data_IF_467669639717
#
_entry.id   IF_467669639717
#
_cell.length_a   1.000
_cell.length_b   1.000
_cell.length_c   1.000
_cell.angle_alpha   90.00
_cell.angle_beta   90.00
_cell.angle_gamma   90.00
#
_symmetry.space_group_name_H-M   'P 1'
#
loop_
_entity.id
_entity.type
_entity.pdbx_description
1 polymer ?
#
# COMPACT_ATOMS: atom_id res chain seq x y z
N UNK A 1 44.99 0.24 -11.70
CA UNK A 1 44.15 0.35 -10.62
C UNK A 1 43.76 -1.18 -10.15
N UNK A 2 44.27 -1.23 -9.06
CA UNK A 2 43.98 -3.11 -8.32
C UNK A 2 43.14 -2.51 -7.19
N UNK A 3 42.20 -3.28 -7.86
CA UNK A 3 41.38 -3.86 -6.53
C UNK A 3 41.92 -5.28 -5.88
N UNK A 4 42.60 -4.90 -4.72
CA UNK A 4 42.96 -6.18 -3.80
C UNK A 4 41.71 -6.54 -2.73
N UNK A 5 41.40 -7.55 -3.66
CA UNK A 5 40.37 -8.84 -3.00
C UNK A 5 40.68 -9.65 -2.29
N UNK A 6 41.04 -9.73 -0.54
CA UNK A 6 41.69 -10.68 -0.17
C UNK A 6 40.86 -11.96 0.01
N UNK A 7 41.20 -13.13 -0.46
CA UNK A 7 39.97 -14.54 -0.38
C UNK A 7 38.92 -14.72 0.67
N UNK A 8 37.81 -15.18 -0.57
CA UNK A 8 36.31 -15.73 0.51
C UNK A 8 36.75 -16.89 1.15
N UNK A 9 37.07 -17.36 2.26
CA UNK A 9 37.56 -18.50 3.00
C UNK A 9 36.35 -18.94 3.95
N UNK A 10 36.04 -20.30 3.39
CA UNK A 10 34.89 -20.80 3.99
C UNK A 10 36.18 -21.89 4.79
N UNK A 11 35.23 -21.78 5.77
CA UNK A 11 35.78 -22.63 6.69
C UNK A 11 34.75 -23.67 7.40
N UNK A 12 34.40 -25.14 7.40
CA UNK A 12 33.47 -25.55 8.20
C UNK A 12 34.30 -26.14 9.45
N UNK A 13 33.43 -25.64 10.73
CA UNK A 13 33.58 -25.80 11.92
C UNK A 13 32.44 -25.96 12.91
N UNK A 14 32.21 -27.08 13.41
CA UNK A 14 31.37 -27.13 14.68
C UNK A 14 31.61 -26.83 15.86
N UNK A 15 31.09 -26.04 16.96
CA UNK A 15 30.98 -25.92 18.31
C UNK A 15 29.75 -25.55 18.90
N UNK A 16 29.31 -26.79 19.93
CA UNK A 16 28.34 -26.81 20.47
C UNK A 16 28.05 -25.74 21.64
N UNK A 17 27.09 -24.89 21.66
CA UNK A 17 26.73 -24.69 23.50
C UNK A 17 24.85 -24.36 23.16
N UNK A 18 24.57 -25.01 24.16
CA UNK A 18 23.17 -24.78 24.98
C UNK A 18 22.31 -23.28 25.28
N UNK A 19 22.01 -23.08 25.14
CA UNK A 19 20.77 -22.24 25.55
C UNK A 19 19.94 -22.22 26.48
N UNK A 20 20.21 -21.81 27.19
CA UNK A 20 18.75 -22.16 28.42
C UNK A 20 17.61 -20.45 28.73
N UNK A 21 16.31 -20.62 28.51
CA UNK A 21 15.28 -19.99 28.57
C UNK A 21 14.83 -19.44 30.00
N UNK A 22 14.93 -18.09 29.84
CA UNK A 22 14.22 -17.29 30.85
C UNK A 22 13.93 -15.67 29.99
N UNK A 23 12.44 -15.97 29.56
CA UNK A 23 11.78 -14.99 29.41
C UNK A 23 11.00 -13.93 30.94
N UNK A 24 11.52 -12.85 30.88
CA UNK A 24 10.89 -12.02 32.26
C UNK A 24 10.22 -10.92 31.10
N UNK A 25 9.22 -10.47 30.81
CA UNK A 25 8.35 -9.59 30.25
C UNK A 25 8.12 -8.83 31.96
N UNK A 26 7.52 -7.54 32.10
CA UNK A 26 6.92 -7.03 33.15
C UNK A 26 5.95 -6.31 32.79
N UNK A 27 4.45 -7.06 33.38
CA UNK A 27 3.10 -6.22 33.17
C UNK A 27 3.42 -5.11 34.60
N UNK A 28 2.62 -4.00 33.95
CA UNK A 28 1.61 -3.61 35.04
C UNK A 28 1.43 -2.16 34.36
N UNK A 29 0.22 -1.64 34.42
CA UNK A 29 -0.31 -0.24 34.16
C UNK A 29 -1.88 -0.40 34.79
N UNK A 30 -1.19 0.57 36.03
CA UNK A 30 -2.43 0.57 36.98
C UNK A 30 -3.33 1.33 36.41
N UNK A 31 -4.84 1.09 37.21
CA UNK A 31 -6.53 1.20 36.72
C UNK A 31 -6.49 2.56 37.54
N UNK A 32 -6.48 3.63 37.93
CA UNK A 32 -7.29 4.12 39.37
C UNK A 32 -8.17 5.72 38.72
N UNK A 33 -9.08 5.59 38.93
CA UNK A 33 -10.60 6.19 38.82
C UNK A 33 -10.61 7.49 39.37
N UNK A 34 -11.02 8.58 38.86
CA UNK A 34 -11.68 9.06 39.42
C UNK A 34 -12.86 9.98 38.87
N UNK A 35 -13.87 9.48 39.21
CA UNK A 35 -15.32 9.93 39.29
C UNK A 35 -15.19 11.76 39.45
N UNK A 36 -16.01 12.48 38.71
CA UNK A 36 -16.91 13.52 39.00
C UNK A 36 -17.08 14.47 38.08
N UNK A 37 -18.14 15.13 38.06
CA UNK A 37 -18.37 16.51 37.52
C UNK A 37 -18.42 16.76 35.88
N UNK A 38 -19.37 16.24 35.70
CA UNK A 38 -19.82 16.91 34.36
C UNK A 38 -21.48 16.84 33.58
N UNK A 39 -22.48 16.73 34.50
CA UNK A 39 -23.56 17.08 34.47
C UNK A 39 -24.40 18.33 33.96
N UNK A 40 -24.96 18.29 32.70
CA UNK A 40 -25.83 19.76 32.37
C UNK A 40 -24.46 20.21 31.48
N UNK A 41 -24.44 20.24 29.88
CA UNK A 41 -24.29 20.77 28.92
C UNK A 41 -25.18 19.44 27.65
N UNK A 42 -26.13 19.20 27.77
CA UNK A 42 -26.90 18.69 26.32
C UNK A 42 -27.91 20.27 26.41
N UNK A 43 -27.12 21.08 25.72
CA UNK A 43 -28.28 22.33 24.83
C UNK A 43 -27.99 22.35 23.48
N UNK A 44 -28.55 21.46 22.75
CA UNK A 44 -28.82 22.15 21.60
C UNK A 44 -27.66 22.24 20.18
N UNK A 45 -28.02 20.49 19.92
CA UNK A 45 -27.19 20.36 18.54
C UNK A 45 -28.81 20.62 17.29
N UNK A 46 -27.87 22.46 16.51
CA UNK A 46 -29.04 22.71 15.98
C UNK A 46 -28.95 21.79 14.60
N UNK A 47 -30.31 21.52 14.47
CA UNK A 47 -30.49 20.43 13.30
C UNK A 47 -30.47 20.76 12.14
N UNK A 48 -29.68 21.80 11.88
CA UNK A 48 -29.07 22.07 10.87
C UNK A 48 -27.68 21.24 9.94
N UNK A 49 -27.23 20.54 10.97
CA UNK A 49 -25.82 19.69 10.32
C UNK A 49 -25.93 18.24 9.79
N UNK A 50 -27.18 17.45 9.93
CA UNK A 50 -27.38 16.33 9.13
C UNK A 50 -27.27 16.49 7.68
N UNK A 51 -26.14 16.68 6.92
CA UNK A 51 -25.79 16.20 5.99
C UNK A 51 -26.06 14.59 5.45
N UNK A 52 -27.15 14.47 4.39
CA UNK A 52 -27.62 13.36 4.33
C UNK A 52 -26.55 12.60 3.11
N UNK A 53 -25.86 11.69 3.72
CA UNK A 53 -25.13 11.20 2.58
C UNK A 53 -25.69 10.21 2.34
N UNK A 54 -25.72 10.29 0.40
CA UNK A 54 -25.74 9.20 -0.46
C UNK A 54 -24.79 9.21 -1.45
N UNK A 55 -25.24 7.47 -1.90
CA UNK A 55 -23.83 7.45 -3.23
C UNK A 55 -24.59 6.53 -3.75
N UNK A 56 -24.31 6.07 -5.29
CA UNK A 56 -25.03 4.79 -6.19
C UNK A 56 -23.48 3.89 -6.10
N UNK A 57 -23.81 2.75 -5.85
CA UNK A 57 -22.96 1.99 -5.53
C UNK A 57 -23.28 0.84 -6.77
N UNK A 58 -22.40 -0.17 -7.68
CA UNK A 58 -22.76 -1.15 -8.88
C UNK A 58 -23.83 -2.33 -7.26
N UNK A 59 -24.49 -3.12 -7.80
CA UNK A 59 -25.44 -3.82 -7.47
C UNK A 59 -24.42 -5.30 -7.75
N UNK A 60 -24.83 -6.16 -6.63
CA UNK A 60 -24.41 -7.56 -6.81
C UNK A 60 -24.94 -8.60 -7.36
N UNK A 61 -25.91 -8.08 -7.72
CA UNK A 61 -26.94 -8.97 -8.66
C UNK A 61 -27.31 -8.31 -10.41
N UNK A 62 -27.03 -9.45 -11.04
CA UNK A 62 -26.82 -9.19 -12.38
C UNK A 62 -28.42 -8.67 -12.91
N UNK A 63 -28.59 -8.64 -13.98
CA UNK A 63 -30.26 -7.94 -13.97
C UNK A 63 -30.63 -9.60 -15.02
N UNK A 64 -30.88 -10.13 -14.67
CA UNK A 64 -31.51 -11.59 -15.62
C UNK A 64 -32.28 -10.69 -16.65
N UNK A 65 -32.44 -9.35 -16.97
CA UNK A 65 -32.96 -9.77 -18.23
C UNK A 65 -32.20 -8.97 -19.67
N UNK A 66 -30.92 -8.08 -18.47
CA UNK A 66 -30.40 -7.16 -19.65
C UNK A 66 -28.54 -8.07 -19.23
N UNK A 67 -28.33 -9.03 -18.10
CA UNK A 67 -26.75 -9.51 -17.89
C UNK A 67 -26.05 -8.35 -16.72
N UNK A 68 -26.45 -6.83 -17.45
CA UNK A 68 -25.86 -5.86 -16.68
C UNK A 68 -25.84 -6.17 -15.28
N UNK A 69 -24.69 -5.04 -14.21
CA UNK A 69 -24.77 -4.85 -13.09
C UNK A 69 -25.90 -3.90 -12.75
N UNK A 70 -26.27 -3.70 -12.04
CA UNK A 70 -27.49 -2.69 -11.81
C UNK A 70 -26.88 -1.45 -11.04
N UNK A 71 -27.04 -0.42 -10.73
CA UNK A 71 -26.87 0.25 -9.44
C UNK A 71 -27.35 0.46 -8.45
N UNK A 72 -26.97 0.47 -6.90
CA UNK A 72 -27.75 0.25 -5.61
C UNK A 72 -27.64 1.80 -5.57
N UNK A 73 -29.02 2.49 -4.81
CA UNK A 73 -28.89 3.74 -4.22
C UNK A 73 -28.25 3.38 -2.33
N UNK A 74 -27.17 4.06 -1.71
CA UNK A 74 -27.42 4.21 -0.54
C UNK A 74 -27.13 5.87 0.33
N UNK A 75 -28.25 5.49 1.07
CA UNK A 75 -28.35 6.85 2.12
C UNK A 75 -28.33 6.77 3.33
N UNK A 76 -27.55 7.04 4.26
CA UNK A 76 -27.12 7.25 5.91
C UNK A 76 -26.82 5.51 5.89
N UNK A 77 -26.37 4.72 4.96
CA UNK A 77 -26.00 3.26 5.38
C UNK A 77 -27.29 2.37 4.92
N UNK A 78 -28.50 2.96 4.62
CA UNK A 78 -29.30 2.14 3.98
C UNK A 78 -29.16 1.55 2.47
N UNK A 79 -29.24 0.70 2.34
CA UNK A 79 -29.49 -0.02 0.76
C UNK A 79 -31.31 0.48 0.08
N UNK A 80 -31.20 1.04 -0.80
CA UNK A 80 -31.85 0.95 -1.53
C UNK A 80 -32.02 0.83 -2.81
N UNK A 81 -33.37 0.06 -3.66
CA UNK A 81 -33.66 -0.63 -4.44
C UNK A 81 -34.09 0.42 -5.49
N UNK A 82 -33.80 0.47 -6.97
CA UNK A 82 -34.70 1.32 -7.85
C UNK A 82 -36.02 0.35 -7.90
N UNK A 83 -37.09 0.92 -7.47
CA UNK A 83 -38.86 0.66 -8.72
C UNK A 83 -38.84 1.76 -9.72
N UNK A 84 -39.45 0.76 -10.73
CA UNK A 84 -39.40 1.37 -11.87
C UNK A 84 -40.91 2.48 -11.35
N UNK A 85 -40.98 3.58 -12.02
CA UNK A 85 -41.84 4.65 -11.52
C UNK A 85 -42.83 4.80 -12.85
N UNK A 86 -44.13 5.22 -13.00
CA UNK A 86 -44.58 5.85 -14.09
C UNK A 86 -44.27 6.70 -14.56
N UNK A 87 -43.88 7.76 -13.16
CA UNK A 87 -43.31 9.63 -13.96
C UNK A 87 -41.70 9.29 -14.18
N UNK A 88 -41.90 9.41 -15.54
CA UNK A 88 -40.50 9.74 -16.15
C UNK A 88 -39.33 10.80 -15.49
N UNK A 89 -40.06 11.86 -14.58
CA UNK A 89 -39.59 13.24 -14.06
C UNK A 89 -38.61 12.49 -12.70
N UNK A 90 -39.41 11.29 -11.90
CA UNK A 90 -38.44 11.25 -10.94
C UNK A 90 -38.27 9.15 -10.62
N UNK A 91 -37.47 9.17 -10.20
CA UNK A 91 -37.49 7.93 -9.68
C UNK A 91 -37.32 7.08 -8.20
N UNK A 92 -38.06 6.24 -7.74
CA UNK A 92 -38.30 5.57 -6.65
C UNK A 92 -37.61 5.06 -6.21
N UNK A 93 -37.07 4.92 -5.01
CA UNK A 93 -36.59 3.82 -4.69
C UNK A 93 -37.00 3.38 -3.28
N UNK A 94 -36.74 2.09 -2.93
CA UNK A 94 -37.25 1.49 -1.68
C UNK A 94 -36.48 0.97 -0.89
N UNK A 95 -36.55 1.40 0.10
CA UNK A 95 -35.68 0.38 1.36
C UNK A 95 -35.44 -1.17 0.84
N UNK A 96 -34.02 -1.55 0.97
CA UNK A 96 -33.81 -3.50 0.82
C UNK A 96 -34.10 -4.11 1.78
N UNK A 97 -34.73 -3.68 2.92
CA UNK A 97 -35.22 -4.20 4.09
C UNK A 97 -36.85 -4.70 3.87
N UNK A 98 -36.50 -6.45 3.93
CA UNK A 98 -37.62 -6.75 4.29
C UNK A 98 -38.77 -6.14 5.92
N UNK A 99 -40.16 -5.32 5.07
CA UNK A 99 -40.69 -4.87 5.85
C UNK A 99 -40.84 -3.34 6.07
N UNK A 100 -39.92 -3.00 5.62
CA UNK A 100 -39.75 -1.72 5.63
C UNK A 100 -40.24 -0.89 4.71
N UNK A 101 -40.88 0.29 4.91
CA UNK A 101 -41.43 0.89 3.35
C UNK A 101 -40.87 2.14 2.96
N UNK A 102 -39.66 2.59 3.86
CA UNK A 102 -39.41 3.44 3.48
C UNK A 102 -38.88 3.72 1.94
N UNK A 103 -39.50 5.27 1.55
CA UNK A 103 -39.07 5.49 -0.37
C UNK A 103 -37.53 6.61 -0.19
N UNK A 104 -36.99 6.44 -0.99
CA UNK A 104 -35.98 8.02 -1.65
C UNK A 104 -37.06 8.10 -2.72
N UNK A 105 -36.75 9.15 -2.82
CA UNK A 105 -37.07 10.16 -4.80
C UNK A 105 -35.66 10.80 -5.09
N UNK A 106 -35.37 10.72 -6.19
CA UNK A 106 -34.48 10.96 -6.82
C UNK A 106 -34.74 12.35 -8.49
N UNK A 107 -34.80 13.38 -8.36
CA UNK A 107 -35.06 13.81 -9.56
C UNK A 107 -34.00 13.50 -10.41
N UNK A 108 -34.39 13.17 -11.92
CA UNK A 108 -33.55 12.87 -13.06
C UNK A 108 -33.19 13.84 -13.86
N UNK A 109 -31.45 14.51 -13.76
CA UNK A 109 -30.65 15.30 -14.40
C UNK A 109 -30.91 15.02 -15.55
N UNK A 110 -30.82 15.93 -16.97
CA UNK A 110 -31.00 15.73 -18.29
C UNK A 110 -31.47 14.74 -19.02
N UNK A 111 -32.90 14.19 -18.80
CA UNK A 111 -33.25 13.66 -19.56
C UNK A 111 -34.68 14.26 -20.39
N UNK A 112 -34.17 14.51 -21.76
CA UNK A 112 -35.03 15.18 -22.91
C UNK A 112 -36.26 14.78 -22.76
N UNK A 113 -37.78 14.73 -22.62
CA UNK A 113 -38.69 14.60 -22.31
C UNK A 113 -39.34 13.19 -22.86
N UNK A 114 -38.79 12.79 -23.86
CA UNK A 114 -39.32 11.31 -24.42
C UNK A 114 -38.27 10.66 -24.94
N UNK A 115 -36.97 11.04 -24.21
CA UNK A 115 -36.00 9.94 -24.52
C UNK A 115 -36.05 8.83 -23.61
N UNK A 116 -35.76 7.16 -24.10
CA UNK A 116 -35.54 6.31 -23.30
C UNK A 116 -34.82 6.21 -22.08
N UNK A 117 -34.66 6.68 -20.92
CA UNK A 117 -33.64 6.82 -19.74
C UNK A 117 -32.83 5.37 -19.86
N UNK A 118 -31.60 5.14 -20.88
CA UNK A 118 -31.04 4.15 -20.37
C UNK A 118 -30.50 4.88 -18.64
N UNK A 119 -30.62 4.00 -17.80
CA UNK A 119 -30.46 4.93 -16.63
C UNK A 119 -29.38 3.81 -15.66
N UNK A 120 -28.51 3.43 -16.68
CA UNK A 120 -27.42 2.67 -16.01
C UNK A 120 -26.06 4.21 -16.41
N UNK A 121 -27.04 5.44 -16.83
CA UNK A 121 -25.81 6.27 -17.13
C UNK A 121 -26.39 7.68 -16.46
N UNK A 122 -27.04 7.91 -14.68
CA UNK A 122 -27.33 8.69 -14.10
C UNK A 122 -26.21 8.35 -12.88
N UNK A 123 -25.44 9.62 -13.16
CA UNK A 123 -24.09 9.99 -12.23
C UNK A 123 -24.54 10.65 -11.32
N UNK A 124 -25.51 11.59 -11.21
CA UNK A 124 -25.89 12.69 -10.12
C UNK A 124 -27.39 12.45 -9.58
N UNK A 125 -27.55 12.90 -8.40
CA UNK A 125 -28.61 13.42 -8.16
C UNK A 125 -29.40 15.01 -7.62
N UNK A 126 -30.08 15.57 -8.15
CA UNK A 126 -30.19 16.73 -8.53
C UNK A 126 -30.79 17.70 -7.12
N UNK A 127 -31.63 17.05 -6.51
CA UNK A 127 -32.04 17.74 -5.69
C UNK A 127 -33.38 16.75 -5.22
N UNK A 128 -33.73 17.57 -3.35
CA UNK A 128 -35.03 16.92 -2.68
C UNK A 128 -35.38 15.13 -2.49
N UNK A 129 -33.91 14.68 -1.87
CA UNK A 129 -34.43 12.80 -1.69
C UNK A 129 -35.32 13.37 -0.30
N UNK A 130 -36.94 12.86 -0.64
CA UNK A 130 -37.67 13.14 0.73
C UNK A 130 -37.31 11.11 1.12
N UNK A 131 -36.49 11.32 2.36
CA UNK A 131 -36.39 9.62 3.00
C UNK A 131 -37.90 10.01 3.68
N UNK A 132 -38.35 8.56 3.64
CA UNK A 132 -39.22 8.22 4.43
C UNK A 132 -38.59 7.89 5.45
N UNK A 133 -39.13 7.84 7.45
CA UNK A 133 -38.15 7.36 8.23
C UNK A 133 -38.58 5.64 8.32
N UNK A 134 -37.00 5.54 8.41
CA UNK A 134 -36.75 4.13 9.15
C UNK A 134 -37.65 3.44 9.92
N UNK A 135 -38.39 2.52 10.13
CA UNK A 135 -38.28 1.36 11.55
C UNK A 135 -37.74 0.54 11.72
N UNK A 136 -36.31 0.65 11.14
CA UNK A 136 -35.51 0.19 11.91
C UNK A 136 -34.21 -0.12 11.49
N UNK A 137 -33.25 -0.28 12.37
CA UNK A 137 -31.79 0.05 12.44
C UNK A 137 -31.22 0.23 10.56
N UNK A 138 -30.28 0.51 10.25
CA UNK A 138 -29.96 0.21 9.25
C UNK A 138 -29.25 -1.26 9.42
N UNK A 139 -29.32 -2.18 8.19
CA UNK A 139 -28.96 -3.55 8.27
C UNK A 139 -27.33 -3.23 8.01
N UNK A 140 -26.51 -3.15 8.62
CA UNK A 140 -25.62 -2.93 9.20
C UNK A 140 -25.05 -1.83 7.97
N UNK A 141 -24.81 -0.71 9.14
CA UNK A 141 -24.11 0.43 8.38
C UNK A 141 -23.08 0.10 7.77
N UNK A 142 -22.09 -0.29 8.13
CA UNK A 142 -20.71 -1.30 7.57
C UNK A 142 -20.87 -1.38 6.15
N UNK A 143 -21.89 -2.17 5.89
CA UNK A 143 -21.72 -2.52 4.58
C UNK A 143 -22.64 -2.13 3.15
N UNK A 144 -23.28 -1.15 3.87
CA UNK A 144 -23.39 0.18 2.82
C UNK A 144 -22.03 1.00 2.43
N UNK A 145 -21.45 1.32 3.65
CA UNK A 145 -20.38 2.01 3.28
C UNK A 145 -19.24 1.99 3.48
N UNK A 146 -19.03 -0.07 3.03
CA UNK A 146 -17.72 -0.43 2.77
C UNK A 146 -18.06 -0.78 1.43
N UNK A 147 -19.18 -0.43 0.53
CA UNK A 147 -19.40 -0.90 -0.67
C UNK A 147 -19.22 0.55 -0.91
N UNK A 148 -19.35 1.02 -0.81
CA UNK A 148 -19.09 2.87 -1.30
C UNK A 148 -17.59 2.81 -0.97
N UNK A 149 -17.08 2.38 -0.32
CA UNK A 149 -15.31 2.68 0.02
C UNK A 149 -14.62 1.83 -0.77
N UNK A 150 -15.76 0.66 -1.14
CA UNK A 150 -14.82 -0.45 -2.34
C UNK A 150 -14.90 0.36 -4.03
N UNK A 151 -15.93 0.78 -4.24
CA UNK A 151 -16.08 1.71 -5.18
C UNK A 151 -14.91 3.17 -5.29
N UNK A 152 -14.78 3.76 -4.33
CA UNK A 152 -14.18 4.50 -4.26
C UNK A 152 -12.55 4.50 -4.26
N UNK A 153 -12.25 3.06 -3.68
CA UNK A 153 -11.03 2.68 -3.86
C UNK A 153 -10.37 2.45 -5.28
N UNK A 154 -11.51 1.98 -6.10
CA UNK A 154 -11.42 1.41 -7.44
C UNK A 154 -10.96 2.57 -8.52
N UNK A 155 -12.11 3.60 -7.97
CA UNK A 155 -11.42 4.92 -8.62
C UNK A 155 -10.11 5.53 -8.39
N UNK A 156 -10.19 5.39 -7.24
CA UNK A 156 -8.22 6.23 -6.49
C UNK A 156 -7.52 5.36 -7.80
N UNK A 157 -7.13 4.18 -7.20
CA UNK A 157 -6.48 3.26 -8.31
C UNK A 157 -6.69 3.71 -9.66
N UNK A 158 -7.76 3.70 -10.78
CA UNK A 158 -7.83 3.75 -11.95
C UNK A 158 -7.61 5.59 -12.09
N UNK A 159 -7.61 6.75 -11.12
CA UNK A 159 -6.69 7.50 -11.20
C UNK A 159 -5.31 7.76 -11.27
N UNK A 160 -4.12 6.78 -10.31
CA UNK A 160 -3.19 6.25 -10.38
C UNK A 160 -3.01 4.99 -9.74
N UNK A 161 -2.59 3.81 -10.40
CA UNK A 161 -2.48 2.58 -9.96
C UNK A 161 -1.54 2.56 -9.08
N UNK A 162 -0.26 3.09 -9.03
CA UNK A 162 1.26 3.46 -8.40
C UNK A 162 1.46 3.68 -6.91
N UNK A 163 -0.05 4.29 -6.16
CA UNK A 163 -0.37 4.57 -5.29
C UNK A 163 -0.36 3.28 -3.50
N UNK A 164 0.58 3.44 -2.69
CA UNK A 164 0.78 2.06 -2.16
C UNK A 164 -0.94 2.27 -1.19
N UNK A 165 -0.84 0.77 -0.48
CA UNK A 165 -2.47 0.35 0.06
C UNK A 165 -2.57 1.29 0.79
N UNK A 166 -1.78 2.27 1.79
CA UNK A 166 -2.11 2.57 2.70
C UNK A 166 -3.05 3.90 1.87
N UNK A 167 -2.30 4.67 1.09
CA UNK A 167 -2.27 5.64 0.83
C UNK A 167 -3.47 5.58 -0.17
N UNK A 168 -4.28 4.66 -0.96
CA UNK A 168 -5.17 4.51 -1.36
C UNK A 168 -6.03 4.29 -0.88
N UNK A 169 -6.19 3.78 0.38
CA UNK A 169 -7.26 3.63 1.63
C UNK A 169 -7.45 4.99 2.12
N UNK A 170 -6.54 5.59 2.48
CA UNK A 170 -6.49 6.85 3.59
C UNK A 170 -6.88 7.84 2.34
N UNK A 171 -7.28 7.98 1.42
CA UNK A 171 -7.33 8.77 0.05
C UNK A 171 -8.97 8.45 -0.11
N UNK A 172 -9.35 7.24 0.17
CA UNK A 172 -10.53 6.76 -0.20
C UNK A 172 -11.20 6.70 0.94
N UNK A 173 -11.12 6.50 2.21
CA UNK A 173 -11.73 7.14 3.39
C UNK A 173 -12.16 8.21 3.58
N UNK A 174 -11.49 9.15 2.99
CA UNK A 174 -12.34 10.58 3.36
C UNK A 174 -13.71 10.81 2.82
N UNK A 175 -14.15 10.22 2.26
CA UNK A 175 -15.24 10.01 2.02
C UNK A 175 -16.45 9.55 3.02
N UNK A 176 -16.45 8.80 3.69
CA UNK A 176 -17.03 8.60 4.69
C UNK A 176 -17.00 9.36 5.78
N UNK A 177 -18.29 9.11 6.57
CA UNK A 177 -18.18 10.24 7.57
C UNK A 177 -17.50 9.93 9.15
N UNK A 178 -16.95 11.11 9.40
CA UNK A 178 -15.96 10.63 10.26
C UNK A 178 -16.53 9.77 11.86
N UNK A 179 -17.76 10.13 11.99
CA UNK A 179 -18.26 8.78 13.26
C UNK A 179 -18.89 7.40 12.68
N UNK A 180 -18.71 7.29 11.55
CA UNK A 180 -18.41 6.11 10.86
C UNK A 180 -17.25 5.39 10.45
N UNK A 181 -16.17 6.04 10.91
CA UNK A 181 -14.48 5.73 10.86
C UNK A 181 -14.16 3.87 11.43
N UNK A 182 -15.04 3.85 12.33
CA UNK A 182 -14.19 2.65 13.68
C UNK A 182 -15.66 1.50 12.91
N UNK A 183 -16.57 1.79 12.18
CA UNK A 183 -17.04 0.75 11.69
C UNK A 183 -17.02 0.44 10.41
N UNK A 184 -16.53 1.21 9.56
CA UNK A 184 -16.11 0.70 8.20
C UNK A 184 -14.86 -0.20 8.34
N UNK A 185 -14.71 -1.18 7.10
CA UNK A 185 -13.41 -2.01 7.34
C UNK A 185 -11.84 -1.10 7.01
N UNK A 186 -11.01 -1.46 8.12
CA UNK A 186 -9.44 -0.96 7.81
C UNK A 186 -8.63 -1.68 6.44
N UNK A 187 -7.38 -0.81 6.40
CA UNK A 187 -6.51 -1.63 5.25
C UNK A 187 -6.80 -3.38 5.12
N UNK A 188 -7.08 -3.89 6.43
CA UNK A 188 -6.81 -5.29 6.22
C UNK A 188 -8.13 -6.09 5.51
N UNK A 189 -8.75 -5.29 5.40
CA UNK A 189 -10.15 -6.00 4.49
C UNK A 189 -10.18 -5.35 3.07
N UNK A 190 -9.57 -4.36 2.88
CA UNK A 190 -9.98 -3.91 1.61
C UNK A 190 -8.53 -4.33 1.02
N UNK A 191 -7.21 -4.73 1.27
CA UNK A 191 -6.04 -4.70 0.75
C UNK A 191 -6.06 -6.03 -0.40
N UNK A 192 -6.52 -7.07 0.23
CA UNK A 192 -6.97 -7.80 -1.71
C UNK A 192 -7.84 -7.46 -2.37
N UNK A 193 -8.83 -6.22 -1.87
CA UNK A 193 -9.38 -5.68 -3.38
C UNK A 193 -8.32 -5.16 -3.90
N UNK A 194 -7.63 -4.18 -2.90
CA UNK A 194 -6.47 -3.52 -3.57
C UNK A 194 -5.59 -3.76 -4.37
N UNK A 195 -5.03 -4.77 -4.21
CA UNK A 195 -4.03 -5.81 -4.78
C UNK A 195 -4.60 -5.95 -6.09
N UNK A 196 -5.59 -6.46 -6.40
CA UNK A 196 -6.33 -6.50 -7.33
C UNK A 196 -6.57 -6.20 -8.56
N UNK A 197 -7.11 -4.78 -7.81
CA UNK A 197 -7.56 -3.66 -8.53
C UNK A 197 -6.02 -3.28 -9.57
N UNK A 198 -5.24 -2.73 -8.69
CA UNK A 198 -3.98 -2.67 -9.09
C UNK A 198 -3.35 -3.11 -9.89
N UNK A 199 -3.04 -4.71 -9.72
CA UNK A 199 -2.71 -5.93 -10.51
C UNK A 199 -3.56 -5.83 -12.15
N UNK A 200 -4.92 -5.26 -12.20
CA UNK A 200 -5.29 -4.95 -13.50
C UNK A 200 -5.04 -3.93 -14.33
N UNK A 201 -4.85 -2.90 -13.56
CA UNK A 201 -3.87 -1.71 -14.90
C UNK A 201 -2.35 -1.44 -14.01
N UNK A 202 -1.33 -2.50 -13.89
CA UNK A 202 -0.31 -2.45 -13.71
C UNK A 202 0.44 -3.57 -15.26
N UNK A 203 1.58 -2.92 -15.40
CA UNK A 203 2.06 -4.30 -16.42
C UNK A 203 2.26 -5.63 -15.97
N UNK A 204 1.98 -6.71 -16.73
CA UNK A 204 2.62 -8.22 -16.29
C UNK A 204 3.79 -7.91 -15.85
N UNK A 205 3.83 -9.06 -14.80
CA UNK A 205 4.82 -9.48 -14.00
C UNK A 205 6.21 -9.29 -15.47
N UNK A 206 7.06 -9.56 -15.20
CA UNK A 206 8.26 -9.69 -15.81
C UNK A 206 8.54 -11.33 -15.42
N UNK A 207 9.14 -11.79 -16.73
CA UNK A 207 8.73 -13.06 -16.67
C UNK A 207 11.05 -13.72 -16.48
N UNK A 208 11.42 -12.50 -16.50
CA UNK A 208 12.97 -12.88 -16.41
C UNK A 208 13.14 -11.33 -15.93
N UNK A 209 14.23 -11.37 -15.13
CA UNK A 209 15.27 -10.33 -14.63
C UNK A 209 15.32 -9.13 -15.95
N UNK A 210 15.93 -9.86 -16.88
CA UNK A 210 15.85 -9.26 -18.51
C UNK A 210 14.43 -8.61 -19.36
N UNK A 211 13.45 -8.87 -18.67
CA UNK A 211 11.71 -8.05 -18.92
C UNK A 211 11.96 -7.33 -17.96
N UNK A 212 12.90 -6.80 -16.81
CA UNK A 212 12.62 -5.92 -16.05
C UNK A 212 12.52 -4.37 -16.73
N UNK A 213 11.51 -3.81 -16.68
CA UNK A 213 11.33 -2.47 -17.27
C UNK A 213 10.06 -1.55 -15.90
N UNK A 214 10.99 0.02 -15.89
CA UNK A 214 10.27 0.99 -14.59
C UNK A 214 9.68 1.72 -15.47
N UNK A 215 8.27 1.65 -14.85
CA UNK A 215 7.63 2.52 -15.14
C UNK A 215 7.98 4.48 -15.15
N UNK A 216 8.00 5.23 -15.71
CA UNK A 216 8.33 6.47 -15.15
C UNK A 216 8.28 7.36 -14.06
N UNK A 217 6.96 6.80 -13.66
CA UNK A 217 6.24 6.83 -12.30
C UNK A 217 6.75 6.61 -11.16
N UNK A 218 7.48 5.50 -11.32
CA UNK A 218 8.38 4.40 -10.44
C UNK A 218 9.82 5.26 -10.13
N UNK A 219 10.41 5.55 -11.19
CA UNK A 219 11.98 6.12 -11.35
C UNK A 219 12.38 7.53 -10.38
N UNK A 220 11.32 7.51 -10.05
CA UNK A 220 11.81 9.10 -9.07
C UNK A 220 10.65 8.66 -7.72
N UNK A 221 11.50 9.09 -6.91
CA UNK A 221 10.77 9.30 -5.41
C UNK A 221 11.19 10.47 -5.38
N UNK A 222 9.99 11.10 -4.17
CA UNK A 222 9.97 12.42 -3.95
C UNK A 222 10.92 13.52 -5.11
N UNK A 223 10.45 13.75 -6.00
CA UNK A 223 10.78 14.25 -7.26
C UNK A 223 12.70 14.29 -7.35
N UNK A 224 13.44 13.33 -6.57
CA UNK A 224 14.69 12.90 -7.20
C UNK A 224 14.75 11.63 -7.34
N UNK A 225 15.38 11.12 -8.48
CA UNK A 225 15.62 9.85 -9.25
C UNK A 225 16.11 9.04 -8.26
N UNK A 226 15.42 7.64 -8.28
CA UNK A 226 15.53 6.48 -6.78
C UNK A 226 15.53 5.71 -7.95
N UNK A 227 15.60 4.65 -8.84
CA UNK A 227 16.71 3.81 -9.79
C UNK A 227 17.45 4.57 -10.45
N UNK A 228 18.73 4.46 -9.56
CA UNK A 228 19.78 4.86 -10.46
C UNK A 228 20.64 4.19 -10.66
N UNK A 229 20.57 2.73 -11.08
CA UNK A 229 21.25 1.64 -11.94
C UNK A 229 20.31 0.61 -12.20
N UNK A 230 20.41 0.31 -13.53
CA UNK A 230 19.78 -0.57 -13.98
C UNK A 230 20.07 -1.42 -15.56
N UNK A 231 21.28 -2.14 -14.79
CA UNK A 231 22.12 -2.32 -16.30
C UNK A 231 22.34 -4.07 -16.39
N UNK A 232 22.70 -4.59 -17.42
CA UNK A 232 22.77 -5.58 -17.51
C UNK A 232 24.51 -6.01 -17.48
N UNK A 233 25.33 -6.45 -17.14
CA UNK A 233 26.67 -6.88 -16.45
C UNK A 233 26.98 -8.07 -16.86
N UNK A 234 27.52 -8.89 -17.61
CA UNK A 234 27.71 -9.63 -18.77
C UNK A 234 26.84 -10.72 -18.03
N UNK A 235 25.55 -10.42 -18.91
CA UNK A 235 24.04 -10.94 -18.68
C UNK A 235 23.21 -11.64 -17.14
N UNK A 236 24.21 -10.70 -16.54
CA UNK A 236 23.28 -10.26 -15.25
C UNK A 236 22.76 -9.16 -14.71
N UNK A 237 21.63 -8.98 -14.62
CA UNK A 237 20.79 -7.33 -14.09
C UNK A 237 21.48 -7.18 -13.07
N UNK A 238 21.84 -5.77 -12.75
CA UNK A 238 21.85 -5.75 -11.73
C UNK A 238 21.18 -4.10 -11.46
N UNK A 239 19.53 -3.99 -10.43
CA UNK A 239 18.95 -2.94 -10.35
C UNK A 239 18.99 -2.15 -8.70
N UNK A 240 20.01 -0.86 -8.92
CA UNK A 240 19.63 -0.10 -7.63
C UNK A 240 18.81 0.83 -7.67
N UNK A 241 18.21 1.11 -6.15
CA UNK A 241 17.27 1.71 -5.77
C UNK A 241 17.56 2.59 -4.71
N UNK A 242 18.37 3.95 -4.73
CA UNK A 242 18.36 4.88 -3.48
C UNK A 242 18.30 6.42 -4.21
N UNK A 243 17.94 7.03 -3.18
CA UNK A 243 17.66 8.28 -2.99
C UNK A 243 18.88 9.05 -3.46
N UNK A 244 19.44 10.37 -3.85
CA UNK A 244 20.60 11.41 -3.99
C UNK A 244 21.23 11.53 -2.51
N UNK A 245 20.42 11.56 -1.38
CA UNK A 245 20.24 11.77 -0.20
C UNK A 245 21.04 10.62 -0.07
N UNK A 246 20.52 9.12 0.14
CA UNK A 246 20.48 8.17 0.85
C UNK A 246 22.27 8.00 0.51
N UNK A 247 22.45 8.37 -1.36
CA UNK A 247 24.17 8.23 -1.93
C UNK A 247 25.10 9.38 -0.97
N UNK A 248 24.70 10.34 -0.72
CA UNK A 248 25.55 11.29 0.18
C UNK A 248 25.60 10.56 1.42
N UNK A 249 24.55 9.89 2.46
CA UNK A 249 24.57 9.53 4.00
C UNK A 249 25.60 7.87 3.19
N UNK A 250 25.46 7.49 2.48
CA UNK A 250 26.28 5.95 2.53
C UNK A 250 27.72 6.26 1.82
N UNK A 251 28.31 7.28 1.15
CA UNK A 251 29.04 8.32 0.75
C UNK A 251 30.16 8.12 2.26
N UNK A 252 29.44 9.32 3.10
CA UNK A 252 29.44 9.38 5.07
C UNK A 252 29.89 8.35 5.58
N UNK A 253 29.18 7.51 5.34
CA UNK A 253 29.26 6.57 6.18
C UNK A 253 30.34 5.43 6.46
N UNK A 254 31.37 5.44 7.34
CA UNK A 254 32.60 5.15 8.11
C UNK A 254 32.36 3.56 7.84
N UNK A 255 31.06 2.91 8.36
CA UNK A 255 31.04 1.70 8.47
C UNK A 255 29.26 0.85 7.82
N UNK A 256 29.61 0.64 6.91
CA UNK A 256 28.27 -0.28 6.10
C UNK A 256 28.25 -1.40 7.34
N UNK A 257 26.56 -1.92 7.40
CA UNK A 257 26.07 -2.98 7.54
C UNK A 257 25.22 -3.74 6.68
N UNK A 258 25.30 -4.93 5.59
CA UNK A 258 24.90 -5.39 4.58
C UNK A 258 23.97 -6.61 5.14
N UNK A 259 22.88 -6.65 5.05
CA UNK A 259 22.25 -7.88 4.63
C UNK A 259 21.49 -7.93 3.46
N UNK A 260 21.69 -9.39 3.76
CA UNK A 260 21.21 -10.37 2.18
C UNK A 260 20.06 -10.74 2.30
N UNK A 261 18.60 -10.41 1.70
CA UNK A 261 17.64 -10.99 2.07
C UNK A 261 17.16 -11.55 0.75
N UNK A 262 16.96 -13.12 0.89
CA UNK A 262 16.52 -13.91 -0.43
C UNK A 262 15.15 -13.95 -0.27
N UNK A 263 14.18 -14.34 0.66
CA UNK A 263 12.73 -14.59 0.12
C UNK A 263 12.00 -13.20 -0.05
N UNK A 264 12.88 -11.65 0.29
CA UNK A 264 12.03 -10.56 -0.18
C UNK A 264 11.96 -10.15 -1.51
N UNK A 265 13.50 -10.97 -2.28
CA UNK A 265 13.67 -10.79 -3.59
C UNK A 265 12.21 -11.42 -4.57
N UNK A 266 11.81 -11.18 -5.54
CA UNK A 266 10.95 -11.15 -6.27
C UNK A 266 11.54 -12.54 -7.36
N UNK A 267 11.32 -13.59 -7.81
CA UNK A 267 11.56 -14.86 -8.43
C UNK A 267 12.50 -14.39 -9.25
N UNK A 268 12.30 -13.51 -9.68
CA UNK A 268 13.45 -13.21 -11.07
C UNK A 268 14.96 -12.99 -10.94
N UNK A 269 14.91 -12.14 -9.22
CA UNK A 269 16.38 -11.93 -8.82
C UNK A 269 16.33 -13.45 -7.34
N UNK A 270 18.14 -13.47 -7.80
CA UNK A 270 18.64 -14.29 -6.61
C UNK A 270 18.47 -14.10 -5.57
N UNK A 271 18.65 -12.21 -5.09
CA UNK A 271 18.76 -12.00 -3.69
C UNK A 271 18.56 -10.57 -4.46
N UNK A 272 18.04 -9.98 -3.28
CA UNK A 272 17.87 -8.07 -2.47
C UNK A 272 18.99 -8.15 -1.57
N UNK A 273 19.89 -7.14 -1.98
CA UNK A 273 20.84 -6.72 -1.11
C UNK A 273 20.55 -5.46 -0.63
N UNK A 274 21.01 -5.15 0.60
CA UNK A 274 20.42 -3.61 1.82
C UNK A 274 21.37 -3.24 2.30
N UNK A 275 21.91 -2.08 1.64
CA UNK A 275 23.28 -1.18 2.58
C UNK A 275 22.68 -0.75 3.79
N UNK A 276 22.78 -0.52 4.98
CA UNK A 276 22.33 0.03 6.22
C UNK A 276 23.95 0.85 6.89
N UNK A 277 23.39 2.30 6.93
CA UNK A 277 24.16 2.90 7.82
C UNK A 277 23.69 2.55 9.07
N UNK A 278 24.76 2.19 10.03
CA UNK A 278 24.57 2.26 11.36
C UNK A 278 24.25 3.25 12.37
N UNK A 279 22.94 3.15 13.05
CA UNK A 279 21.97 4.27 13.60
C UNK A 279 22.31 4.07 14.96
N UNK A 280 21.42 4.10 16.12
CA UNK A 280 20.93 4.28 16.98
C UNK A 280 19.80 5.02 17.28
N UNK A 281 18.42 4.26 17.81
CA UNK A 281 18.38 3.12 17.96
C UNK A 281 18.19 2.27 17.03
N UNK A 282 17.87 2.67 15.47
CA UNK A 282 17.74 1.73 14.58
C UNK A 282 18.82 1.88 13.22
N UNK A 283 19.32 0.95 12.50
CA UNK A 283 20.07 1.18 11.35
C UNK A 283 19.27 1.33 10.10
N UNK A 284 19.29 2.61 9.82
CA UNK A 284 18.90 3.47 8.32
C UNK A 284 19.04 2.39 6.75
N UNK A 285 17.99 1.92 6.30
CA UNK A 285 18.86 1.08 4.85
C UNK A 285 18.90 2.75 4.29
N UNK A 286 20.00 2.74 3.14
CA UNK A 286 20.37 3.69 2.30
C UNK A 286 20.05 2.98 0.52
N UNK A 287 20.89 1.78 0.59
CA UNK A 287 20.55 1.26 -0.73
C UNK A 287 20.29 0.25 -0.84
N UNK A 288 19.41 -0.35 -1.78
CA UNK A 288 19.09 -1.41 -2.16
C UNK A 288 19.05 -2.21 -3.53
N UNK A 289 19.60 -3.36 -3.89
CA UNK A 289 20.32 -3.83 -4.68
C UNK A 289 19.97 -5.42 -5.24
N UNK A 290 18.77 -5.25 -6.19
CA UNK A 290 18.59 -6.52 -6.97
C UNK A 290 19.59 -6.95 -7.87
N UNK A 291 20.13 -8.31 -7.10
CA UNK A 291 20.92 -8.98 -8.10
C UNK A 291 20.35 -10.33 -8.71
N UNK A 292 20.61 -10.86 -10.05
CA UNK A 292 20.20 -11.82 -10.46
C UNK A 292 21.80 -13.16 -9.98
N UNK A 293 22.49 -13.04 -9.64
CA UNK A 293 23.91 -13.61 -9.44
C UNK A 293 24.59 -13.19 -7.66
N UNK A 294 25.38 -14.42 -7.31
CA UNK A 294 25.49 -14.27 -6.14
C UNK A 294 26.85 -14.24 -5.84
N UNK A 295 27.66 -14.62 -7.30
CA UNK A 295 29.07 -15.02 -7.41
C UNK A 295 30.04 -13.53 -6.75
N UNK A 296 31.00 -14.02 -6.51
CA UNK A 296 32.02 -12.81 -6.18
C UNK A 296 32.11 -11.38 -6.71
N UNK A 297 32.01 -11.91 -8.82
CA UNK A 297 32.47 -11.41 -9.65
C UNK A 297 30.76 -10.25 -9.62
N UNK A 298 29.57 -11.27 -9.16
CA UNK A 298 28.34 -10.17 -9.38
C UNK A 298 28.65 -8.81 -8.14
N UNK A 299 29.04 -9.13 -6.78
CA UNK A 299 29.14 -8.15 -5.87
C UNK A 299 29.97 -7.17 -6.60
N UNK A 300 31.46 -7.55 -6.69
CA UNK A 300 32.30 -6.98 -7.62
C UNK A 300 31.69 -5.77 -8.45
N UNK A 301 30.90 -6.23 -9.50
CA UNK A 301 30.60 -5.40 -10.70
C UNK A 301 29.31 -4.05 -9.87
N UNK A 302 28.51 -4.70 -8.92
CA UNK A 302 27.75 -4.12 -8.00
C UNK A 302 28.08 -3.09 -7.57
N UNK A 303 29.15 -2.95 -6.56
CA UNK A 303 30.46 -1.78 -5.90
C UNK A 303 30.92 -1.26 -6.65
N UNK A 304 31.03 -1.72 -7.80
CA UNK A 304 31.98 -0.89 -9.25
C UNK A 304 31.14 0.26 -9.47
N UNK A 305 29.60 -0.50 -10.21
CA UNK A 305 28.82 0.64 -10.25
C UNK A 305 28.41 1.94 -9.02
N UNK A 306 28.22 1.24 -7.92
CA UNK A 306 28.07 1.86 -7.06
C UNK A 306 29.09 2.91 -7.03
N UNK A 307 30.31 2.47 -6.75
CA UNK A 307 31.23 3.84 -6.75
C UNK A 307 31.24 4.80 -8.03
N UNK A 308 31.10 4.39 -9.24
CA UNK A 308 30.95 5.27 -10.23
C UNK A 308 30.04 6.07 -10.14
N UNK A 309 28.72 5.59 -9.69
CA UNK A 309 27.65 6.42 -9.35
C UNK A 309 27.37 7.35 -8.02
N UNK A 310 28.04 6.87 -6.88
CA UNK A 310 28.67 7.69 -6.12
C UNK A 310 29.89 8.94 -6.32
N UNK A 311 30.45 8.90 -7.73
CA UNK A 311 31.13 9.80 -8.01
C UNK A 311 30.49 10.79 -8.66
N UNK A 312 29.99 10.91 -9.47
CA UNK A 312 28.72 11.30 -10.38
C UNK A 312 27.71 12.36 -9.18
N UNK A 313 27.41 11.61 -8.53
CA UNK A 313 25.64 12.07 -7.78
C UNK A 313 26.84 12.88 -6.56
N UNK A 314 27.55 12.22 -5.87
CA UNK A 314 28.32 13.15 -4.12
C UNK A 314 29.84 13.51 -4.59
N UNK A 315 30.13 13.33 -5.73
CA UNK A 315 31.59 14.42 -6.28
C UNK A 315 32.37 13.51 -5.37
N UNK A 316 32.20 12.34 -4.82
CA UNK A 316 33.22 11.52 -3.43
C UNK A 316 33.23 10.19 -3.16
N UNK A 317 34.01 9.47 -3.14
CA UNK A 317 34.67 8.00 -3.04
C UNK A 317 34.00 8.01 -1.62
N UNK A 318 33.06 6.30 -1.63
CA UNK A 318 32.72 5.85 -0.48
C UNK A 318 34.18 5.87 0.53
N UNK A 319 33.85 6.23 2.30
CA UNK A 319 35.05 6.92 2.98
C UNK A 319 34.65 4.76 3.71
N UNK A 320 34.52 3.91 3.48
CA UNK A 320 34.49 2.76 3.80
C UNK A 320 35.64 2.41 4.95
N UNK A 321 35.69 2.23 6.23
CA UNK A 321 36.38 1.76 7.05
C UNK A 321 35.97 0.22 7.34
N UNK A 322 34.83 -0.22 7.41
CA UNK A 322 34.44 -1.59 7.53
C UNK A 322 33.00 -1.96 6.73
N UNK A 323 33.07 -3.02 6.34
CA UNK A 323 31.45 -3.50 6.10
C UNK A 323 31.41 -4.68 6.87
N UNK A 324 30.12 -4.80 7.35
CA UNK A 324 29.78 -6.51 7.91
C UNK A 324 28.72 -6.52 7.99
N UNK A 325 28.91 -7.92 6.75
CA UNK A 325 27.84 -8.80 6.40
C UNK A 325 26.76 -9.54 7.61
N UNK A 326 25.80 -9.10 7.28
CA UNK A 326 24.91 -9.80 7.91
C UNK A 326 24.08 -11.07 7.04
N UNK A 327 23.53 -12.05 7.74
CA UNK A 327 23.26 -13.17 6.36
C UNK A 327 22.12 -13.91 7.15
N UNK A 328 21.00 -13.21 7.42
CA UNK A 328 20.07 -13.72 8.10
C UNK A 328 18.51 -15.07 7.43
N UNK A 329 20.10 -16.61 7.66
CA UNK A 329 19.33 -17.88 7.51
C UNK A 329 18.08 -18.00 8.06
N UNK A 330 16.85 -18.30 7.98
CA UNK A 330 16.05 -19.13 8.79
C UNK A 330 15.68 -20.12 7.55
N UNK A 331 16.83 -20.91 8.25
CA UNK A 331 16.50 -22.41 8.08
C UNK A 331 17.83 -23.20 8.74
N UNK A 332 17.77 -24.48 9.41
CA UNK A 332 18.59 -24.87 10.12
C UNK A 332 19.66 -25.48 9.69
N UNK A 333 20.50 -25.07 9.36
CA UNK A 333 21.90 -25.48 8.88
C UNK A 333 22.92 -24.09 8.43
N UNK A 334 24.23 -24.23 10.04
CA UNK A 334 25.21 -23.15 10.07
C UNK A 334 25.57 -22.68 9.10
N UNK A 335 25.45 -21.46 8.66
CA UNK A 335 26.73 -21.10 7.43
C UNK A 335 26.64 -19.37 7.85
N UNK A 336 28.28 -19.16 8.96
CA UNK A 336 28.21 -17.51 8.78
C UNK A 336 29.32 -16.81 7.94
N UNK A 337 28.62 -16.07 7.08
CA UNK A 337 29.55 -15.81 6.46
C UNK A 337 29.79 -14.49 6.69
N UNK A 338 31.23 -14.25 7.31
CA UNK A 338 31.97 -13.23 8.06
C UNK A 338 32.91 -12.67 6.44
N UNK A 339 32.18 -11.91 5.30
CA UNK A 339 32.93 -11.13 4.79
C UNK A 339 33.39 -9.76 4.91
N UNK A 340 34.89 -9.78 5.83
CA UNK A 340 35.20 -7.75 5.59
C UNK A 340 35.59 -7.61 4.32
N UNK A 341 34.93 -6.67 3.28
CA UNK A 341 35.44 -6.42 2.27
C UNK A 341 35.97 -4.77 3.02
N UNK A 342 37.69 -5.22 2.98
CA UNK A 342 38.57 -4.00 3.22
C UNK A 342 38.04 -3.49 1.50
N UNK A 343 37.53 -2.22 1.46
CA UNK A 343 37.41 -1.45 0.65
C UNK A 343 38.86 -0.52 0.75
N UNK A 344 40.03 -0.73 0.52
CA UNK A 344 41.44 0.34 0.77
C UNK A 344 41.23 1.12 -0.49
N UNK A 345 40.70 1.96 -1.05
CA UNK A 345 41.39 2.97 -1.68
C UNK A 345 42.36 4.15 -1.67
N UNK A 346 43.44 3.53 -1.87
CA UNK A 346 45.15 4.27 -2.43
C UNK A 346 45.10 5.37 -3.44
#
# INVERSE_FOLDING_TARGET
MSLAFHGFDYQDGAALYSWDGSSDRPSEYDNSSSEDENSDVLSEISESELQMHWRFVPSTRKSKRTGKVGKILIIDGYKYWRRPTSNKQRIRYICATQGCKATAYTDVAHVQPNAPVDCDEIDEILDQQSVQVHDHSPPDVSDGWNRVLAHRIKQVISENPFHSASVVYDEAVKIVPTELYCQVGGLARFGPLIYRERAAHMPPNPESAAEVDFPDELQDFAKEPFVLINEMVANERIVVLATNSAMHQFVEAKTWIIDGTFNAASGIFDQLLVFHKPGTPVNTPLVFAFLEGRSAATYEKLMFLLHNKCLKICQKKPQVQTAKYITTYVSSTTARVSCAVWISYN
#
